data_IF_177218659925
#
_entry.id   IF_177218659925
#
_cell.length_a   1.000
_cell.length_b   1.000
_cell.length_c   1.000
_cell.angle_alpha   90.00
_cell.angle_beta   90.00
_cell.angle_gamma   90.00
#
_symmetry.space_group_name_H-M   'P 1'
#
loop_
_entity.id
_entity.type
_entity.pdbx_description
1 polymer ?
#
# COMPACT_ATOMS: atom_id res chain seq x y z
N UNK A 1 28.43 -3.20 10.39
CA UNK A 1 27.09 -3.13 10.29
C UNK A 1 26.53 -1.49 11.00
N UNK A 2 27.15 -1.10 11.78
CA UNK A 2 26.83 0.33 12.20
C UNK A 2 25.60 1.00 10.88
N UNK A 3 26.66 1.15 9.70
CA UNK A 3 26.13 2.26 9.05
C UNK A 3 24.43 1.82 8.38
N UNK A 4 23.99 0.82 8.39
CA UNK A 4 22.77 0.14 7.79
C UNK A 4 21.62 1.38 8.90
N UNK A 5 22.07 1.09 10.19
CA UNK A 5 21.10 1.18 11.15
C UNK A 5 20.85 2.82 11.10
N UNK A 6 22.18 3.55 10.74
CA UNK A 6 21.85 4.71 10.74
C UNK A 6 21.36 5.18 9.65
N UNK A 7 21.36 4.53 8.27
CA UNK A 7 20.42 5.02 7.10
C UNK A 7 19.20 4.86 7.35
N UNK A 8 19.25 4.05 7.60
CA UNK A 8 17.35 3.34 8.39
C UNK A 8 16.91 4.36 8.87
N UNK A 9 17.49 4.79 10.43
CA UNK A 9 16.31 5.85 11.06
C UNK A 9 16.86 6.77 10.36
N UNK A 10 17.82 7.32 9.23
CA UNK A 10 17.56 8.59 9.13
C UNK A 10 16.50 8.40 7.92
N UNK A 11 16.29 7.26 7.02
CA UNK A 11 14.93 7.32 6.18
C UNK A 11 13.55 7.55 6.82
N UNK A 12 13.71 6.41 8.46
CA UNK A 12 12.72 6.59 8.87
C UNK A 12 12.15 8.37 9.91
N UNK A 13 13.29 8.55 9.79
CA UNK A 13 12.91 10.15 10.70
C UNK A 13 12.13 10.83 9.36
N UNK A 14 12.40 10.93 8.37
CA UNK A 14 12.09 11.20 6.84
C UNK A 14 10.54 10.94 6.96
N UNK A 15 10.72 9.65 7.18
CA UNK A 15 9.24 9.20 6.94
C UNK A 15 8.49 9.88 7.64
N UNK A 16 8.65 9.85 8.93
CA UNK A 16 8.02 10.52 10.20
C UNK A 16 7.61 11.92 10.01
N UNK A 17 8.76 12.35 9.35
CA UNK A 17 8.57 14.53 9.03
C UNK A 17 7.52 14.55 8.12
N UNK A 18 7.34 13.27 7.41
CA UNK A 18 6.70 14.04 5.49
C UNK A 18 5.09 13.35 6.18
N UNK A 19 4.94 11.99 6.96
CA UNK A 19 3.61 11.43 7.23
C UNK A 19 3.21 11.41 8.66
N UNK A 20 3.70 12.01 9.61
CA UNK A 20 3.36 12.33 10.97
C UNK A 20 3.88 11.19 11.65
N UNK A 21 4.06 11.10 12.92
CA UNK A 21 4.81 10.27 13.74
C UNK A 21 3.74 9.59 14.24
N UNK A 22 2.34 9.78 14.62
CA UNK A 22 1.35 8.74 14.60
C UNK A 22 0.79 7.69 13.66
N UNK A 23 1.58 7.89 12.22
CA UNK A 23 0.60 7.46 11.34
C UNK A 23 2.04 6.29 10.95
N UNK A 24 3.48 6.61 11.12
CA UNK A 24 4.41 5.71 10.59
C UNK A 24 4.63 4.71 11.95
N UNK A 25 3.86 3.55 12.14
CA UNK A 25 4.28 2.27 12.80
C UNK A 25 5.58 1.56 12.72
N UNK A 26 6.76 1.61 13.38
CA UNK A 26 7.63 0.67 13.47
C UNK A 26 7.81 -0.37 14.50
N UNK A 27 8.18 -1.32 14.07
CA UNK A 27 8.16 -2.61 15.02
C UNK A 27 9.52 -3.27 14.30
N UNK A 28 10.04 -3.08 15.81
CA UNK A 28 11.39 -4.24 15.74
C UNK A 28 11.05 -5.44 15.64
N UNK A 29 12.00 -6.00 15.07
CA UNK A 29 11.33 -7.59 14.83
C UNK A 29 11.71 -8.45 15.99
N UNK A 30 12.12 -8.12 17.14
CA UNK A 30 12.39 -8.87 18.64
C UNK A 30 11.08 -8.96 19.26
N UNK A 31 10.11 -7.89 18.82
CA UNK A 31 8.90 -7.71 19.19
C UNK A 31 7.62 -8.83 18.42
N UNK A 32 8.09 -9.29 17.04
CA UNK A 32 7.07 -9.68 16.17
C UNK A 32 6.97 -11.04 16.59
N UNK A 33 7.77 -12.03 17.02
CA UNK A 33 7.52 -13.20 17.41
C UNK A 33 6.57 -13.90 17.95
N UNK A 34 5.60 -13.32 18.21
CA UNK A 34 4.34 -13.90 18.53
C UNK A 34 2.98 -14.63 17.35
N UNK A 35 3.46 -15.38 16.95
CA UNK A 35 2.04 -16.04 15.68
C UNK A 35 2.79 -16.64 14.81
N UNK A 36 2.99 -18.14 15.13
CA UNK A 36 2.61 -18.61 13.53
C UNK A 36 3.91 -19.75 12.87
N UNK A 37 4.04 -20.57 13.29
CA UNK A 37 5.29 -21.12 12.10
C UNK A 37 4.79 -21.86 10.74
N UNK A 38 5.02 -21.53 10.22
CA UNK A 38 5.46 -22.72 8.78
C UNK A 38 6.19 -22.23 7.15
N UNK A 39 7.37 -22.41 7.95
CA UNK A 39 7.93 -22.90 6.68
C UNK A 39 8.57 -22.48 5.33
N UNK A 40 9.83 -22.35 5.36
CA UNK A 40 10.28 -22.49 3.73
C UNK A 40 11.21 -21.50 3.00
N UNK A 41 11.99 -20.64 3.58
CA UNK A 41 13.24 -19.60 3.30
C UNK A 41 14.14 -18.91 3.81
N UNK A 42 15.96 -19.30 3.35
CA UNK A 42 16.84 -18.56 4.42
C UNK A 42 17.08 -17.43 4.67
N UNK A 43 15.35 -16.75 5.05
CA UNK A 43 16.03 -15.43 4.93
C UNK A 43 16.41 -14.92 6.58
N UNK A 44 16.83 -14.23 6.82
CA UNK A 44 17.36 -13.42 7.93
C UNK A 44 16.45 -12.63 8.00
N UNK A 45 16.31 -13.00 9.27
CA UNK A 45 15.13 -12.30 10.66
C UNK A 45 15.16 -10.98 10.08
N UNK A 46 13.88 -10.28 9.76
CA UNK A 46 13.88 -8.89 9.59
C UNK A 46 14.49 -7.95 11.14
N UNK A 47 14.90 -6.68 10.22
CA UNK A 47 15.63 -6.03 11.12
C UNK A 47 14.43 -4.82 11.55
N UNK A 48 13.51 -4.47 10.83
CA UNK A 48 12.28 -3.87 11.53
C UNK A 48 11.00 -4.29 10.21
N UNK A 49 9.63 -3.25 11.04
CA UNK A 49 8.54 -3.92 9.79
C UNK A 49 7.96 -2.52 10.50
N UNK A 50 7.87 -1.71 8.86
CA UNK A 50 7.39 -0.23 9.12
C UNK A 50 6.19 -0.51 7.72
N UNK A 51 5.16 0.34 8.80
CA UNK A 51 3.82 0.39 8.29
C UNK A 51 3.11 1.58 8.77
N UNK A 52 2.36 2.07 7.29
CA UNK A 52 1.29 3.17 7.51
C UNK A 52 0.12 3.13 6.29
N UNK A 53 -0.69 3.75 7.07
CA UNK A 53 -1.95 3.99 5.84
C UNK A 53 -1.59 5.01 4.57
N UNK A 54 -2.04 4.40 3.80
CA UNK A 54 -2.08 4.81 2.26
C UNK A 54 -3.28 5.02 1.65
N UNK A 55 -3.10 5.84 0.77
CA UNK A 55 -4.65 6.36 0.12
C UNK A 55 -4.82 7.40 -0.97
N UNK A 56 -5.49 7.31 -1.72
CA UNK A 56 -5.18 8.46 -3.36
C UNK A 56 -5.57 9.50 -2.76
N UNK A 57 -4.99 10.35 -3.79
CA UNK A 57 -4.68 11.45 -3.86
C UNK A 57 -6.45 12.35 -3.87
N UNK A 58 -6.86 12.80 -3.22
CA UNK A 58 -8.45 12.93 -3.88
C UNK A 58 -8.22 14.75 -2.96
N UNK A 59 -9.41 15.75 -3.36
CA UNK A 59 -9.40 16.67 -2.86
C UNK A 59 -10.64 16.33 -1.70
N UNK A 60 -11.53 15.71 -1.26
CA UNK A 60 -12.34 15.03 -0.68
C UNK A 60 -12.81 13.86 -0.21
N UNK A 61 -12.75 13.04 1.08
CA UNK A 61 -12.42 12.00 1.30
C UNK A 61 -14.03 10.67 0.87
N UNK A 62 -15.47 11.67 0.36
CA UNK A 62 -15.88 10.86 0.30
C UNK A 62 -15.73 10.45 -1.85
N UNK A 63 -14.74 11.16 -2.27
CA UNK A 63 -14.02 10.91 -3.94
C UNK A 63 -12.74 9.32 -3.24
N UNK A 64 -11.91 9.11 -2.43
CA UNK A 64 -11.32 7.69 -2.12
C UNK A 64 -12.04 6.85 -1.93
N UNK A 65 -12.25 5.82 -3.23
CA UNK A 65 -12.74 4.49 -3.35
C UNK A 65 -12.13 3.53 -2.87
N UNK A 66 -10.64 3.64 -2.91
CA UNK A 66 -9.68 2.50 -2.50
C UNK A 66 -8.65 3.32 -1.30
N UNK A 67 -8.52 2.34 -0.36
CA UNK A 67 -7.39 2.60 0.49
C UNK A 67 -6.88 1.40 0.97
N UNK A 68 -5.34 1.34 1.77
CA UNK A 68 -4.75 0.23 2.62
C UNK A 68 -3.94 0.63 3.52
N UNK A 69 -3.31 -0.06 4.12
CA UNK A 69 -1.82 0.00 4.85
C UNK A 69 -0.72 -0.48 3.88
N UNK A 70 0.18 0.21 3.67
CA UNK A 70 1.64 -0.37 3.27
C UNK A 70 2.30 -1.02 4.33
N UNK A 71 2.82 -1.99 3.96
CA UNK A 71 3.67 -2.48 5.16
C UNK A 71 5.09 -2.86 4.37
N UNK A 72 6.25 -2.37 4.93
CA UNK A 72 7.33 -2.99 4.21
C UNK A 72 8.15 -3.43 5.40
N UNK A 73 8.93 -4.76 4.99
CA UNK A 73 9.39 -5.73 6.07
C UNK A 73 11.13 -5.48 5.53
N UNK A 74 12.13 -4.53 6.60
CA UNK A 74 13.09 -4.44 6.31
C UNK A 74 14.27 -5.51 6.70
N UNK A 75 14.51 -5.99 5.70
CA UNK A 75 15.81 -7.19 6.26
C UNK A 75 17.19 -6.56 6.62
N UNK A 76 18.02 -7.48 7.40
CA UNK A 76 19.55 -7.35 7.49
C UNK A 76 20.33 -6.47 5.99
N UNK A 77 19.90 -7.43 5.10
CA UNK A 77 20.16 -7.24 4.02
C UNK A 77 20.52 -5.10 2.97
N UNK A 78 19.21 -4.61 3.81
CA UNK A 78 18.78 -3.55 3.03
C UNK A 78 19.98 -2.35 3.16
N UNK A 79 19.92 -1.27 2.28
CA UNK A 79 19.14 -1.17 1.01
C UNK A 79 19.82 -1.90 0.21
N UNK A 80 20.54 -2.68 -0.20
CA UNK A 80 21.44 -3.85 -1.04
C UNK A 80 19.99 -5.29 -1.73
N UNK A 81 19.52 -5.46 -0.64
CA UNK A 81 18.29 -6.13 -0.77
C UNK A 81 17.47 -5.23 -0.47
N UNK A 82 15.93 -5.57 -1.11
CA UNK A 82 14.81 -4.55 -1.46
C UNK A 82 14.45 -4.67 -0.05
N UNK A 83 13.16 -4.38 0.75
CA UNK A 83 12.57 -4.72 1.80
C UNK A 83 11.25 -5.29 0.71
N UNK A 84 10.54 -6.22 1.55
CA UNK A 84 8.97 -7.22 1.23
C UNK A 84 8.20 -5.95 1.37
N UNK A 85 7.47 -5.75 0.52
CA UNK A 85 6.44 -4.84 0.36
C UNK A 85 4.99 -5.31 0.30
N UNK A 86 3.93 -5.43 1.00
CA UNK A 86 2.70 -5.57 0.99
C UNK A 86 1.37 -4.28 1.31
N UNK A 87 0.76 -4.54 0.34
CA UNK A 87 -0.18 -3.82 0.78
C UNK A 87 -1.44 -4.26 1.37
N UNK A 88 -1.74 -4.28 2.66
CA UNK A 88 -2.18 -5.19 3.73
C UNK A 88 -3.96 -4.25 4.27
N UNK A 89 -4.80 -4.43 4.70
CA UNK A 89 -6.40 -4.38 4.90
C UNK A 89 -6.55 -3.38 3.80
N UNK A 90 -6.52 -3.71 2.68
CA UNK A 90 -6.51 -3.27 1.06
C UNK A 90 -8.48 -3.26 1.31
N UNK A 91 -8.94 -1.82 0.89
CA UNK A 91 -10.24 -1.59 1.16
C UNK A 91 -10.71 -0.95 -0.37
N UNK A 92 -11.92 -1.46 -1.16
CA UNK A 92 -12.65 -0.66 -2.54
C UNK A 92 -11.35 -1.50 -3.68
N UNK A 93 -11.12 -2.60 -3.31
CA UNK A 93 -9.84 -3.12 -4.20
C UNK A 93 -10.12 -4.70 -4.11
N UNK A 94 -10.71 -4.93 -5.53
CA UNK A 94 -11.12 -6.39 -5.90
C UNK A 94 -9.51 -7.15 -5.60
N UNK A 95 -9.49 -8.72 -5.78
CA UNK A 95 -8.17 -9.52 -5.41
C UNK A 95 -7.12 -9.31 -6.71
N UNK A 96 -7.40 -9.25 -7.64
CA UNK A 96 -6.85 -9.44 -8.97
C UNK A 96 -6.03 -8.42 -9.06
N UNK A 97 -6.64 -7.19 -8.76
CA UNK A 97 -6.36 -5.29 -8.79
C UNK A 97 -5.23 -5.29 -7.46
N UNK A 98 -5.48 -5.95 -6.26
CA UNK A 98 -4.71 -6.12 -5.00
C UNK A 98 -3.77 -6.98 -5.82
N UNK A 99 -3.52 -7.83 -6.83
CA UNK A 99 -2.31 -8.54 -6.56
C UNK A 99 -1.57 -7.88 -8.13
N UNK A 100 -2.05 -7.21 -8.69
CA UNK A 100 -1.51 -6.68 -9.91
C UNK A 100 -0.71 -5.15 -9.17
N UNK A 101 -1.59 -4.23 -7.91
CA UNK A 101 -0.76 -3.68 -6.87
C UNK A 101 0.61 -3.97 -6.49
N UNK A 102 0.58 -5.32 -5.97
CA UNK A 102 1.46 -5.65 -5.09
C UNK A 102 2.76 -6.04 -5.88
N UNK A 103 2.64 -7.12 -7.28
CA UNK A 103 3.39 -6.76 -7.92
C UNK A 103 3.81 -5.93 -8.71
N UNK A 104 3.30 -5.00 -9.21
CA UNK A 104 4.45 -3.63 -9.63
C UNK A 104 5.05 -3.07 -7.76
N UNK A 105 4.29 -3.09 -7.08
CA UNK A 105 5.03 -2.52 -5.41
C UNK A 105 6.47 -3.03 -5.80
N UNK A 106 6.76 -4.40 -5.65
CA UNK A 106 7.18 -5.71 -5.84
C UNK A 106 8.67 -5.37 -6.45
N UNK A 107 8.44 -4.91 -7.87
CA UNK A 107 8.53 -4.68 -8.86
C UNK A 107 9.42 -3.38 -8.85
N UNK A 108 9.14 -2.28 -8.21
CA UNK A 108 9.63 -1.34 -7.82
C UNK A 108 10.53 -1.34 -6.94
N UNK A 109 10.30 -1.89 -6.06
CA UNK A 109 11.18 -2.14 -4.59
C UNK A 109 12.63 -3.05 -5.27
N UNK A 110 12.09 -4.44 -6.19
CA UNK A 110 13.59 -4.76 -7.01
C UNK A 110 14.32 -3.91 -7.76
N UNK A 111 13.34 -2.66 -8.37
CA UNK A 111 14.29 -1.84 -9.51
C UNK A 111 15.21 -0.70 -8.85
N UNK A 112 14.71 -0.45 -7.41
CA UNK A 112 15.59 0.47 -6.14
C UNK A 112 16.66 -0.50 -5.26
N UNK A 113 16.93 -1.66 -5.54
CA UNK A 113 17.98 -2.21 -4.58
C UNK A 113 19.06 -1.69 -5.08
N UNK A 114 20.05 -1.23 -3.37
CA UNK A 114 20.63 -0.68 -3.62
C UNK A 114 20.83 1.06 -3.05
N UNK A 115 19.63 1.22 -2.98
CA UNK A 115 19.40 2.91 -2.17
C UNK A 115 18.16 2.89 -1.25
N UNK A 116 18.21 3.96 -0.76
CA UNK A 116 17.12 4.08 0.43
C UNK A 116 15.48 4.45 0.10
N UNK A 117 14.77 3.54 -0.10
CA UNK A 117 13.42 3.37 -0.89
C UNK A 117 12.26 3.42 -0.05
N UNK A 118 12.09 3.12 1.40
CA UNK A 118 10.77 3.49 1.94
C UNK A 118 10.03 4.41 1.56
N UNK A 119 10.37 5.62 1.50
CA UNK A 119 9.59 6.70 1.18
C UNK A 119 9.24 6.97 -0.19
N UNK A 120 10.08 6.26 -1.79
CA UNK A 120 10.07 6.29 -2.70
C UNK A 120 8.81 5.24 -3.19
N UNK A 121 7.93 4.58 -2.08
CA UNK A 121 7.74 2.87 -1.93
C UNK A 121 6.48 3.87 -1.48
N UNK A 122 6.40 4.21 -0.67
CA UNK A 122 5.32 5.00 -0.19
C UNK A 122 4.37 6.48 -1.46
N UNK A 123 5.01 6.81 -2.01
CA UNK A 123 4.76 7.43 -3.16
C UNK A 123 4.35 6.32 -4.74
N UNK A 124 4.93 5.64 -4.46
CA UNK A 124 4.63 4.58 -5.41
C UNK A 124 3.01 4.17 -5.20
N UNK A 125 3.05 4.16 -4.33
CA UNK A 125 1.71 3.17 -3.52
C UNK A 125 0.55 4.11 -3.66
N UNK A 126 0.93 5.28 -3.50
CA UNK A 126 0.30 6.71 -3.43
C UNK A 126 -0.47 6.56 -4.87
N UNK A 127 0.22 6.75 -5.73
CA UNK A 127 0.13 7.07 -6.72
C UNK A 127 -0.55 5.61 -7.54
N UNK A 128 0.12 4.63 -7.66
CA UNK A 128 -1.03 3.48 -8.13
C UNK A 128 -2.29 3.67 -7.31
N UNK A 129 -2.65 3.67 -5.91
CA UNK A 129 -3.94 3.71 -5.48
C UNK A 129 -4.73 4.91 -6.08
N UNK A 130 -4.31 6.05 -6.49
CA UNK A 130 -4.68 7.32 -7.00
C UNK A 130 -5.25 6.83 -8.39
N UNK A 131 -4.06 6.07 -9.47
CA UNK A 131 -4.79 5.84 -10.84
C UNK A 131 -5.81 4.33 -10.69
N UNK A 132 -5.83 3.82 -9.50
CA UNK A 132 -6.70 2.92 -9.09
C UNK A 132 -7.91 3.22 -8.54
N UNK A 133 -7.96 5.18 -8.24
CA UNK A 133 -9.23 5.20 -7.48
C UNK A 133 -10.37 5.60 -8.23
N UNK A 134 -10.81 3.78 -8.36
CA UNK A 134 -11.99 3.80 -8.82
C UNK A 134 -12.96 2.66 -8.16
N UNK A 135 -14.19 3.34 -8.45
CA UNK A 135 -15.08 2.40 -7.64
C UNK A 135 -15.51 0.50 -8.53
N UNK A 136 -15.10 -0.38 -7.60
CA UNK A 136 -15.28 -1.53 -8.13
C UNK A 136 -16.78 -2.67 -7.62
N UNK A 137 -17.11 -3.39 -8.65
CA UNK A 137 -17.74 -4.65 -8.28
C UNK A 137 -19.24 -3.73 -8.35
N UNK A 138 -20.32 -4.43 -7.93
CA UNK A 138 -21.55 -4.19 -7.97
C UNK A 138 -22.41 -2.98 -7.07
N UNK A 139 -23.07 -2.55 -7.96
CA UNK A 139 -23.77 -1.31 -6.69
C UNK A 139 -24.51 -2.82 -6.01
N UNK A 140 -24.73 -1.55 -4.46
CA UNK A 140 -25.08 -2.43 -3.42
C UNK A 140 -26.61 -2.47 -3.58
N UNK A 141 -26.95 -1.88 -4.15
CA UNK A 141 -28.90 -1.85 -4.52
C UNK A 141 -29.24 -2.34 -5.51
N UNK A 142 -28.78 -1.69 -6.83
CA UNK A 142 -29.70 -2.65 -8.12
C UNK A 142 -28.68 -3.66 -8.53
N UNK A 143 -27.42 -4.33 -8.02
CA UNK A 143 -26.41 -5.31 -8.42
C UNK A 143 -26.01 -4.95 -9.83
N UNK A 144 -25.96 -3.78 -10.54
CA UNK A 144 -25.33 -3.62 -12.22
C UNK A 144 -23.83 -3.03 -11.38
N UNK A 145 -23.11 -3.18 -12.52
CA UNK A 145 -21.64 -3.04 -12.19
C UNK A 145 -21.69 -1.36 -11.98
N UNK A 146 -20.59 -0.83 -11.16
CA UNK A 146 -20.18 0.36 -10.80
C UNK A 146 -19.79 1.25 -11.66
N UNK A 147 -19.17 0.27 -12.46
CA UNK A 147 -18.45 0.93 -13.70
C UNK A 147 -18.86 0.01 -15.22
N UNK A 148 -19.43 0.78 -15.93
CA UNK A 148 -19.73 0.44 -17.67
C UNK A 148 -18.55 0.05 -18.03
N UNK A 149 -18.03 -1.35 -18.70
CA UNK A 149 -16.73 -1.42 -18.46
C UNK A 149 -16.16 -0.29 -19.95
N UNK A 150 -14.95 -0.11 -19.36
CA UNK A 150 -13.80 -0.22 -20.85
C UNK A 150 -13.68 1.16 -21.70
N UNK A 151 -13.11 2.27 -21.87
CA UNK A 151 -12.69 2.58 -23.01
C UNK A 151 -12.93 3.78 -23.37
N UNK A 152 -12.54 5.05 -23.14
CA UNK A 152 -12.61 6.24 -23.91
C UNK A 152 -14.14 7.37 -24.30
N UNK A 153 -13.53 8.41 -23.59
CA UNK A 153 -14.40 9.78 -23.35
C UNK A 153 -15.81 9.50 -23.62
N UNK A 154 -17.11 10.45 -22.95
CA UNK A 154 -17.59 10.99 -23.19
C UNK A 154 -18.78 10.69 -22.59
N UNK A 155 -19.73 10.72 -21.31
CA UNK A 155 -20.83 11.07 -21.35
C UNK A 155 -21.40 9.70 -20.89
N UNK A 156 -21.86 9.50 -19.46
CA UNK A 156 -22.82 8.29 -19.33
C UNK A 156 -22.81 7.20 -17.80
N UNK A 157 -21.52 7.11 -17.38
CA UNK A 157 -21.40 6.71 -16.45
C UNK A 157 -22.21 7.33 -14.88
N UNK A 158 -22.81 6.41 -14.58
CA UNK A 158 -23.91 7.22 -13.01
C UNK A 158 -22.88 7.36 -12.25
N UNK A 159 -23.24 8.67 -11.62
CA UNK A 159 -22.74 9.31 -10.76
C UNK A 159 -22.53 8.23 -9.53
N UNK A 160 -21.65 7.79 -8.86
CA UNK A 160 -21.65 6.38 -7.52
C UNK A 160 -21.09 7.35 -6.36
N UNK A 161 -21.95 6.85 -4.95
CA UNK A 161 -21.17 7.47 -4.03
C UNK A 161 -20.78 6.41 -3.33
N UNK A 162 -19.58 6.62 -2.63
CA UNK A 162 -18.92 5.51 -1.24
C UNK A 162 -19.36 5.50 -0.12
N UNK A 163 -19.96 4.62 0.40
CA UNK A 163 -20.40 4.47 1.95
C UNK A 163 -18.80 4.49 2.74
N UNK A 164 -18.78 4.55 4.39
CA UNK A 164 -17.81 4.74 5.11
C UNK A 164 -17.11 3.27 4.71
N UNK A 165 -17.99 2.05 4.67
CA UNK A 165 -17.05 0.82 4.72
C UNK A 165 -16.93 0.36 3.24
N UNK A 166 -16.16 1.55 2.67
CA UNK A 166 -15.79 0.96 1.33
C UNK A 166 -17.30 0.41 0.17
N UNK A 167 -18.51 0.40 0.42
CA UNK A 167 -19.16 0.12 -0.59
C UNK A 167 -20.02 1.27 -1.25
N UNK A 168 -19.98 1.10 -2.90
CA UNK A 168 -20.30 2.25 -3.75
C UNK A 168 -22.54 1.66 -4.33
N UNK A 169 -23.05 2.67 -4.25
CA UNK A 169 -23.71 2.45 -5.13
C UNK A 169 -23.74 3.67 -6.37
N UNK A 170 -25.21 3.18 -7.19
CA UNK A 170 -25.52 4.12 -7.90
C UNK A 170 -26.37 5.26 -7.26
N UNK A 171 -26.19 6.85 -7.38
CA UNK A 171 -27.08 8.00 -7.22
C UNK A 171 -28.14 7.93 -8.18
#
# INVERSE_FOLDING_TARGET
>A
MEGLQEELEFELEALKATYGDDAVHVEPASSAAGGGESNSGGASPPVAVVSLPVGPRCEAEHEQFVAGRLVMTVGAGYPADPPAVQLADAKGLGDARLAGMQSSLAAEAAALAGELQLGHLCETAIDLLTDANQPEGACAFCLEPLLLGGGGAAGGGGSCVRLECFHCFHT
#
